data_IF_070675121732
#
_entry.id   IF_070675121732
#
_cell.length_a   1.000
_cell.length_b   1.000
_cell.length_c   1.000
_cell.angle_alpha   90.00
_cell.angle_beta   90.00
_cell.angle_gamma   90.00
#
_symmetry.space_group_name_H-M   'P 1'
#
loop_
_entity.id
_entity.type
_entity.pdbx_description
1 polymer ?
#
# COMPACT_ATOMS: atom_id res chain seq x y z
N UNK A 1 -26.39 -11.51 26.45
CA UNK A 1 -26.97 -10.16 25.74
C UNK A 1 -25.80 -9.61 24.38
N UNK A 2 -26.16 -9.82 23.76
CA UNK A 2 -25.14 -8.81 22.67
C UNK A 2 -25.69 -7.49 22.51
N UNK A 3 -25.07 -6.61 23.08
CA UNK A 3 -25.15 -4.92 23.03
C UNK A 3 -25.42 -4.97 21.68
N UNK A 4 -26.78 -4.38 21.07
CA UNK A 4 -26.45 -3.58 20.00
C UNK A 4 -26.51 -2.17 19.77
N UNK A 5 -25.03 -2.44 19.12
CA UNK A 5 -24.09 -1.18 18.98
C UNK A 5 -25.18 -0.22 17.86
N UNK A 6 -25.56 1.26 18.54
CA UNK A 6 -25.90 2.30 17.84
C UNK A 6 -24.54 2.51 16.85
N UNK A 7 -24.37 2.57 16.16
CA UNK A 7 -23.60 3.51 15.07
C UNK A 7 -24.58 5.15 14.89
N UNK A 8 -23.37 5.80 14.24
CA UNK A 8 -23.48 7.17 13.77
C UNK A 8 -24.31 6.94 12.11
N UNK A 9 -25.29 7.67 11.86
CA UNK A 9 -25.65 7.37 10.46
C UNK A 9 -24.64 7.52 9.71
N UNK A 10 -24.12 7.23 8.44
CA UNK A 10 -23.40 6.43 8.14
C UNK A 10 -21.75 6.22 7.85
N UNK A 11 -21.92 5.46 9.39
CA UNK A 11 -20.48 4.77 9.86
C UNK A 11 -20.28 3.29 9.18
N UNK A 12 -19.11 3.03 9.36
CA UNK A 12 -19.09 1.58 9.19
C UNK A 12 -19.56 0.64 10.20
N UNK A 13 -19.22 -0.18 9.10
CA UNK A 13 -20.84 -1.17 10.18
C UNK A 13 -19.62 -3.03 10.78
N UNK A 14 -18.65 -2.77 10.45
CA UNK A 14 -17.21 -3.16 10.44
C UNK A 14 -16.16 -3.32 10.71
N UNK A 15 -15.59 -3.66 10.58
CA UNK A 15 -13.72 -3.30 11.57
C UNK A 15 -13.13 -2.29 10.18
N UNK A 16 -12.80 -1.22 10.29
CA UNK A 16 -12.35 -0.19 9.40
C UNK A 16 -10.67 -0.98 9.64
N UNK A 17 -10.08 -1.16 8.33
CA UNK A 17 -8.99 -2.01 8.05
C UNK A 17 -8.14 -1.36 7.60
N UNK A 18 -8.57 -0.29 6.68
CA UNK A 18 -7.21 0.51 5.90
C UNK A 18 -7.87 2.14 6.13
N UNK A 19 -7.06 3.12 5.79
CA UNK A 19 -6.56 4.40 6.06
C UNK A 19 -5.68 5.11 4.95
N UNK A 20 -6.39 6.02 4.47
CA UNK A 20 -5.58 6.48 3.55
C UNK A 20 -5.82 8.50 2.94
N UNK A 21 -5.16 9.18 3.96
CA UNK A 21 -5.03 10.72 3.87
C UNK A 21 -4.84 11.31 2.23
N UNK A 22 -5.94 12.04 1.78
CA UNK A 22 -5.77 12.74 0.66
C UNK A 22 -4.15 13.99 1.26
N UNK A 23 -3.43 13.62 -0.03
CA UNK A 23 -2.05 14.58 0.07
C UNK A 23 -2.06 16.19 -0.27
N UNK A 24 -3.08 16.43 -0.87
CA UNK A 24 -3.63 17.57 -1.60
C UNK A 24 -4.46 18.54 -0.73
N UNK A 25 -5.58 17.12 -0.88
CA UNK A 25 -6.77 17.96 0.07
C UNK A 25 -6.75 17.53 1.35
N UNK A 26 -6.45 18.41 2.46
CA UNK A 26 -5.71 17.81 3.73
C UNK A 26 -7.43 17.28 4.50
N UNK A 27 -8.44 17.58 4.44
CA UNK A 27 -9.87 17.30 5.10
C UNK A 27 -10.58 16.38 4.57
N UNK A 28 -10.00 14.98 3.66
CA UNK A 28 -10.19 14.46 3.01
C UNK A 28 -9.64 12.50 3.26
N UNK A 29 -10.41 12.13 4.24
CA UNK A 29 -9.70 10.83 4.25
C UNK A 29 -10.75 9.85 3.65
N UNK A 30 -10.15 8.77 3.02
CA UNK A 30 -10.72 7.49 2.88
C UNK A 30 -10.22 6.43 4.15
N UNK A 31 -11.52 5.57 3.96
CA UNK A 31 -11.52 4.03 4.84
C UNK A 31 -11.86 3.28 4.39
N UNK A 32 -11.19 2.06 4.34
CA UNK A 32 -11.49 0.65 4.01
C UNK A 32 -11.85 -0.41 5.20
N UNK A 33 -13.03 -0.79 4.63
CA UNK A 33 -13.74 -1.98 6.00
C UNK A 33 -13.69 -3.36 5.62
N UNK A 34 -14.12 -4.03 6.92
CA UNK A 34 -14.74 -5.31 6.84
C UNK A 34 -16.22 -5.65 6.14
N UNK A 35 -17.15 -4.74 6.31
CA UNK A 35 -18.20 -4.13 5.66
C UNK A 35 -18.68 -4.05 4.07
N UNK A 36 -17.17 -4.74 4.11
CA UNK A 36 -17.19 -4.16 2.17
C UNK A 36 -16.79 -3.13 1.44
N UNK A 37 -17.21 -2.32 2.32
CA UNK A 37 -17.51 -0.49 1.84
C UNK A 37 -16.23 0.29 1.95
N UNK A 38 -16.05 1.31 1.14
CA UNK A 38 -14.73 2.27 1.05
C UNK A 38 -15.79 3.43 0.93
N UNK A 39 -15.84 4.21 1.85
CA UNK A 39 -16.20 5.80 2.37
C UNK A 39 -15.02 6.58 2.43
N UNK A 40 -15.86 7.78 1.80
CA UNK A 40 -14.88 8.97 1.61
C UNK A 40 -15.32 10.27 2.64
N UNK A 41 -14.24 10.79 3.31
CA UNK A 41 -15.12 11.72 4.55
C UNK A 41 -14.27 12.80 4.12
N UNK A 42 -15.07 14.02 4.83
CA UNK A 42 -14.68 15.12 5.09
C UNK A 42 -14.95 15.07 6.29
N UNK A 43 -13.14 15.55 6.84
CA UNK A 43 -12.92 15.28 8.33
C UNK A 43 -12.79 16.94 9.49
N UNK A 44 -13.37 17.91 8.14
CA UNK A 44 -13.20 19.11 8.94
C UNK A 44 -14.97 19.27 9.03
N UNK A 45 -16.06 18.93 9.02
CA UNK A 45 -17.21 18.88 8.84
C UNK A 45 -18.07 17.46 9.53
N UNK A 46 -16.92 16.30 9.26
CA UNK A 46 -17.24 15.18 10.20
C UNK A 46 -18.27 14.50 9.36
N UNK A 47 -18.26 14.67 7.84
CA UNK A 47 -19.63 13.76 6.64
C UNK A 47 -18.97 12.87 6.25
N UNK A 48 -19.93 11.91 5.67
CA UNK A 48 -19.32 11.02 4.69
C UNK A 48 -19.79 11.41 3.74
N UNK A 49 -18.96 11.59 2.35
CA UNK A 49 -19.67 12.14 1.48
C UNK A 49 -19.95 11.23 0.56
N UNK A 50 -18.78 10.15 0.50
CA UNK A 50 -19.13 9.15 -0.36
C UNK A 50 -19.06 7.85 0.27
N UNK A 51 -20.06 7.10 -0.47
CA UNK A 51 -19.81 5.79 0.27
C UNK A 51 -20.00 4.42 -1.35
N UNK A 52 -18.83 4.10 -1.60
CA UNK A 52 -18.65 2.58 -2.84
C UNK A 52 -18.86 1.25 -2.13
N UNK A 53 -19.52 1.00 -3.20
CA UNK A 53 -20.08 -0.55 -2.78
C UNK A 53 -19.77 -1.37 -3.66
N UNK A 54 -18.77 -1.37 -4.53
CA UNK A 54 -18.18 -1.59 -5.54
C UNK A 54 -17.50 -3.75 -5.35
N UNK A 55 -16.74 -3.39 -3.97
CA UNK A 55 -16.34 -4.98 -3.47
C UNK A 55 -17.40 -6.07 -3.22
N UNK A 56 -17.30 -7.12 -3.08
CA UNK A 56 -17.89 -8.65 -2.64
C UNK A 56 -17.61 -9.11 -1.81
N UNK A 57 -16.28 -8.56 -0.47
CA UNK A 57 -15.73 -9.17 0.29
C UNK A 57 -15.05 -7.99 1.30
N UNK A 58 -14.36 -7.96 2.47
CA UNK A 58 -13.70 -6.92 3.25
C UNK A 58 -12.72 -6.39 2.09
N UNK A 59 -13.05 -5.47 2.72
CA UNK A 59 -12.00 -4.08 1.72
C UNK A 59 -10.60 -3.79 2.97
N UNK A 60 -9.62 -4.29 2.46
CA UNK A 60 -8.26 -4.29 3.61
C UNK A 60 -7.36 -3.14 3.61
N UNK A 61 -7.15 -2.89 2.18
CA UNK A 61 -6.69 -1.53 1.74
C UNK A 61 -7.29 -0.48 0.82
N UNK A 62 -6.45 0.37 1.44
CA UNK A 62 -6.91 2.04 0.66
C UNK A 62 -5.87 2.78 0.54
N UNK A 63 -5.92 3.24 -0.86
CA UNK A 63 -4.52 4.47 -0.90
C UNK A 63 -5.18 5.32 -1.85
N UNK A 64 -4.72 6.77 -1.55
CA UNK A 64 -4.79 7.83 -2.37
C UNK A 64 -3.52 8.01 -3.42
N UNK A 65 -3.43 8.39 -4.53
CA UNK A 65 -2.24 8.68 -5.20
C UNK A 65 -1.90 9.65 -5.48
N UNK A 66 -0.80 10.17 -5.50
CA UNK A 66 0.51 11.52 -4.91
C UNK A 66 0.43 12.34 -5.79
N UNK A 67 0.05 12.05 -6.82
CA UNK A 67 0.20 12.72 -7.98
C UNK A 67 -0.97 13.23 -8.48
N UNK A 68 -2.00 12.40 -8.58
CA UNK A 68 -3.58 12.67 -8.67
C UNK A 68 -4.21 12.35 -8.20
N UNK A 69 -4.92 13.52 -6.93
CA UNK A 69 -5.27 13.40 -5.57
C UNK A 69 -6.79 13.00 -6.44
N UNK A 70 -7.51 12.97 -7.28
CA UNK A 70 -8.81 12.36 -7.78
C UNK A 70 -8.75 10.93 -6.98
N UNK A 71 -7.85 10.20 -7.86
CA UNK A 71 -7.39 8.87 -8.29
C UNK A 71 -7.33 7.78 -6.70
N UNK A 72 -8.06 7.03 -6.63
CA UNK A 72 -8.21 6.05 -5.30
C UNK A 72 -8.17 4.37 -5.74
N UNK A 73 -7.11 4.01 -4.88
CA UNK A 73 -7.04 2.87 -4.91
C UNK A 73 -7.42 1.74 -4.31
N UNK A 74 -8.17 0.28 -4.45
CA UNK A 74 -8.87 -0.20 -2.93
C UNK A 74 -8.72 -2.08 -3.86
N UNK A 75 -8.30 -2.57 -2.29
CA UNK A 75 -8.11 -3.94 -2.38
C UNK A 75 -8.68 -4.95 -1.54
N UNK A 76 -9.10 -5.69 -1.98
CA UNK A 76 -10.22 -6.34 -1.25
C UNK A 76 -10.15 -8.36 -1.26
N UNK A 77 -10.19 -8.64 -0.47
CA UNK A 77 -10.54 -10.14 -0.28
C UNK A 77 -10.84 -10.77 -1.28
N UNK A 78 -12.26 -10.06 -2.28
CA UNK A 78 -12.88 -10.49 -2.75
C UNK A 78 -11.69 -11.08 -4.23
N UNK A 79 -10.17 -10.78 -4.23
CA UNK A 79 -9.20 -11.27 -4.62
C UNK A 79 -9.17 -10.36 -5.81
N UNK A 80 -9.86 -8.83 -5.80
CA UNK A 80 -9.81 -8.07 -6.66
C UNK A 80 -9.01 -6.49 -6.08
N UNK A 81 -8.64 -5.61 -7.32
CA UNK A 81 -7.73 -4.34 -7.41
C UNK A 81 -8.78 -3.25 -7.50
N UNK A 82 -9.49 -2.34 -7.71
CA UNK A 82 -10.57 -1.71 -7.75
C UNK A 82 -9.36 -0.08 -8.10
N UNK A 83 -9.27 0.91 -8.78
CA UNK A 83 -9.04 1.98 -9.36
C UNK A 83 -10.39 3.03 -10.00
N UNK A 84 -10.54 3.68 -9.02
CA UNK A 84 -11.74 5.27 -9.27
C UNK A 84 -11.13 6.24 -9.27
N UNK A 85 -12.08 7.15 -9.55
CA UNK A 85 -12.25 8.84 -9.20
C UNK A 85 -12.83 8.65 -7.92
N UNK A 86 -12.67 9.42 -6.70
CA UNK A 86 -12.59 9.59 -5.70
C UNK A 86 -14.01 10.29 -5.52
N UNK A 87 -14.33 11.35 -6.92
CA UNK A 87 -15.10 12.31 -6.20
C UNK A 87 -16.66 11.73 -7.37
N UNK A 88 -16.65 10.64 -8.05
CA UNK A 88 -17.10 9.79 -8.95
C UNK A 88 -17.39 8.47 -9.08
N UNK A 89 -18.22 8.07 -8.05
CA UNK A 89 -18.46 6.82 -7.19
C UNK A 89 -19.53 5.82 -8.10
N UNK A 90 -20.52 6.64 -9.23
CA UNK A 90 -20.55 5.93 -10.46
C UNK A 90 -19.99 5.58 -11.54
N UNK A 91 -18.23 5.96 -11.54
CA UNK A 91 -17.94 5.68 -12.72
C UNK A 91 -16.96 4.23 -12.30
N UNK A 92 -17.51 3.48 -13.38
CA UNK A 92 -16.77 1.95 -13.64
C UNK A 92 -15.91 1.80 -12.49
N UNK A 93 -13.96 2.92 -13.35
CA UNK A 93 -12.77 2.06 -13.04
C UNK A 93 -12.48 1.62 -13.54
N UNK A 94 -11.02 1.05 -13.11
CA UNK A 94 -10.64 0.15 -14.02
C UNK A 94 -10.54 -1.40 -12.43
N UNK A 95 -10.44 -2.48 -12.96
CA UNK A 95 -10.66 -3.40 -11.99
C UNK A 95 -9.55 -4.27 -12.59
N UNK A 96 -8.70 -5.08 -11.34
CA UNK A 96 -7.64 -5.85 -11.87
C UNK A 96 -8.05 -7.26 -10.88
N UNK A 97 -7.60 -8.28 -11.16
CA UNK A 97 -7.68 -9.70 -10.24
C UNK A 97 -6.88 -10.16 -10.27
N UNK A 98 -6.54 -10.48 -8.96
CA UNK A 98 -5.12 -11.52 -8.36
C UNK A 98 -5.70 -12.78 -7.67
N UNK A 99 -4.48 -13.51 -7.36
CA UNK A 99 -4.87 -14.63 -7.07
C UNK A 99 -5.56 -14.93 -5.76
N UNK A 100 -4.78 -14.35 -4.95
CA UNK A 100 -5.32 -13.98 -3.42
C UNK A 100 -5.49 -13.05 -2.86
N UNK A 101 -5.83 -13.22 -1.84
CA UNK A 101 -6.52 -12.27 -0.68
C UNK A 101 -5.35 -10.79 -0.78
N UNK A 102 -6.26 -9.60 -1.05
CA UNK A 102 -5.62 -8.33 -0.95
C UNK A 102 -5.01 -8.14 0.24
N UNK A 103 -3.92 -7.91 0.81
CA UNK A 103 -3.00 -7.49 2.53
C UNK A 103 -2.81 -6.05 2.24
N UNK A 104 -2.31 -5.42 1.42
CA UNK A 104 -1.78 -3.97 1.08
C UNK A 104 -1.54 -3.86 -0.05
N UNK A 105 -1.80 -2.53 -0.09
CA UNK A 105 -1.67 -1.63 -1.42
C UNK A 105 -0.26 -0.36 -1.40
N UNK A 106 0.55 -0.23 -2.31
CA UNK A 106 1.18 1.36 -2.19
C UNK A 106 1.26 1.83 -3.96
N UNK A 107 0.89 2.44 -4.11
CA UNK A 107 1.44 3.92 -5.26
C UNK A 107 2.71 3.77 -5.18
N UNK A 108 3.32 3.80 -6.21
CA UNK A 108 4.65 3.74 -6.21
C UNK A 108 4.76 5.92 -6.20
N UNK A 109 5.55 6.54 -5.18
CA UNK A 109 6.05 7.49 -5.15
C UNK A 109 6.62 8.44 -6.06
N UNK A 110 7.40 7.95 -6.52
CA UNK A 110 8.32 8.26 -7.88
C UNK A 110 7.58 8.16 -9.33
N UNK A 111 6.43 7.54 -9.41
CA UNK A 111 5.78 7.25 -10.85
C UNK A 111 4.47 7.37 -10.26
N UNK A 112 3.46 8.60 -11.57
CA UNK A 112 2.48 8.52 -11.33
C UNK A 112 1.38 6.98 -11.58
N UNK A 113 1.72 6.11 -12.26
CA UNK A 113 0.94 5.11 -12.74
C UNK A 113 1.37 4.24 -12.04
N UNK A 114 1.96 3.42 -11.16
CA UNK A 114 2.59 2.49 -10.69
C UNK A 114 2.23 2.02 -9.48
N UNK A 115 1.93 1.34 -9.21
CA UNK A 115 1.39 0.56 -7.68
C UNK A 115 2.16 -0.59 -7.68
N UNK A 116 2.21 -1.37 -6.62
CA UNK A 116 2.68 -2.63 -5.87
C UNK A 116 1.42 -2.75 -4.91
N UNK A 117 0.88 -4.22 -5.10
CA UNK A 117 -0.27 -4.69 -4.05
C UNK A 117 0.36 -5.99 -3.78
N UNK A 118 0.57 -6.50 -2.42
CA UNK A 118 0.91 -7.41 -1.86
C UNK A 118 -0.52 -8.27 -1.43
N UNK A 119 0.08 -9.80 -1.14
CA UNK A 119 -0.82 -10.67 -1.47
C UNK A 119 -0.92 -11.38 -0.10
N UNK A 120 -1.97 -12.41 0.22
CA UNK A 120 -2.21 -13.66 1.21
C UNK A 120 -1.25 -14.75 1.01
N UNK A 121 -1.28 -15.09 -0.26
CA UNK A 121 -0.55 -16.15 -0.81
C UNK A 121 1.47 -16.40 -0.71
N UNK A 122 1.46 -14.91 -0.02
CA UNK A 122 2.85 -14.51 0.23
C UNK A 122 3.77 -13.77 -1.06
N UNK A 123 3.01 -13.44 -2.04
CA UNK A 123 3.37 -13.07 -3.30
C UNK A 123 3.19 -11.43 -3.45
N UNK A 124 4.25 -10.68 -3.78
CA UNK A 124 4.17 -9.13 -4.40
C UNK A 124 3.79 -8.86 -5.93
N UNK A 125 2.49 -8.16 -6.44
CA UNK A 125 2.30 -7.83 -7.64
C UNK A 125 2.38 -6.59 -7.93
N UNK A 126 2.99 -6.10 -9.18
CA UNK A 126 2.90 -4.64 -9.56
C UNK A 126 2.61 -4.90 -10.94
N UNK A 127 1.47 -2.88 -11.08
CA UNK A 127 1.07 -2.87 -12.18
C UNK A 127 1.47 -1.46 -12.60
N UNK A 128 1.26 -1.43 -14.20
CA UNK A 128 0.78 0.10 -14.44
C UNK A 128 -0.16 0.45 -14.79
N UNK A 129 -1.12 1.40 -14.58
CA UNK A 129 -2.14 1.22 -14.88
C UNK A 129 -2.60 1.74 -16.32
N UNK A 130 -1.30 2.25 -17.04
CA UNK A 130 -1.53 3.08 -18.88
C UNK A 130 -1.39 1.32 -19.43
N UNK A 131 -1.47 0.26 -18.78
CA UNK A 131 -1.57 -1.04 -19.49
C UNK A 131 -2.84 -1.37 -19.25
N UNK A 132 -3.57 -0.90 -18.67
CA UNK A 132 -4.80 -1.28 -18.75
C UNK A 132 -6.05 -0.69 -19.60
N UNK A 133 -6.51 -1.87 -20.31
CA UNK A 133 -7.42 -1.56 -21.30
C UNK A 133 -8.67 -0.98 -20.58
N UNK A 134 -9.72 -0.39 -21.53
CA UNK A 134 -11.04 0.46 -21.46
C UNK A 134 -11.82 -0.94 -21.41
N UNK A 135 -11.77 -1.92 -22.48
CA UNK A 135 -12.95 -2.44 -22.92
C UNK A 135 -13.04 -3.73 -21.31
N UNK A 136 -14.99 -2.91 -21.89
CA UNK A 136 -15.67 -3.54 -20.45
C UNK A 136 -15.94 -4.81 -20.58
N UNK A 137 -15.06 -5.70 -20.98
CA UNK A 137 -15.16 -7.37 -21.27
C UNK A 137 -14.24 -8.04 -20.85
N UNK A 138 -13.75 -8.26 -19.35
CA UNK A 138 -12.62 -8.80 -18.53
C UNK A 138 -11.22 -8.28 -19.26
N UNK A 139 -10.79 -7.29 -19.58
CA UNK A 139 -9.25 -6.93 -19.19
C UNK A 139 -8.89 -7.19 -18.31
N UNK A 140 -8.76 -8.62 -17.94
CA UNK A 140 -7.76 -9.17 -16.87
C UNK A 140 -6.03 -8.47 -17.12
N UNK A 141 -5.77 -7.12 -16.87
CA UNK A 141 -4.56 -6.60 -16.97
C UNK A 141 -3.04 -7.66 -16.08
N UNK A 142 -2.55 -8.31 -16.72
CA UNK A 142 -1.91 -9.18 -16.25
C UNK A 142 -0.93 -7.94 -14.82
N UNK A 143 -0.41 -8.92 -14.02
CA UNK A 143 0.71 -7.97 -13.03
C UNK A 143 2.45 -7.40 -14.50
N UNK A 144 2.94 -6.87 -14.41
CA UNK A 144 3.91 -6.04 -14.82
C UNK A 144 4.79 -6.88 -13.98
N UNK A 145 4.96 -7.72 -12.88
CA UNK A 145 5.74 -8.57 -12.27
C UNK A 145 5.10 -9.01 -11.30
N UNK A 146 5.32 -10.44 -11.06
CA UNK A 146 5.21 -11.18 -10.03
C UNK A 146 6.46 -11.60 -9.37
N UNK A 147 6.30 -10.75 -8.07
CA UNK A 147 7.68 -11.40 -6.83
C UNK A 147 6.96 -12.18 -5.48
N UNK A 148 7.72 -13.19 -5.37
CA UNK A 148 7.09 -14.67 -4.18
C UNK A 148 8.49 -13.94 -3.02
N UNK A 149 7.68 -13.24 -2.77
CA UNK A 149 8.56 -12.30 -1.40
C UNK A 149 8.61 -12.81 -0.20
N UNK A 150 7.71 -13.79 0.36
CA UNK A 150 7.49 -14.76 1.38
C UNK A 150 6.74 -15.68 1.23
N UNK A 151 6.91 -17.01 2.23
CA UNK A 151 6.51 -17.87 2.72
C UNK A 151 4.85 -17.93 3.11
N UNK A 152 4.47 -16.79 3.45
CA UNK A 152 3.17 -16.98 4.30
C UNK A 152 2.58 -15.34 3.62
N UNK A 153 1.74 -15.06 4.14
CA UNK A 153 1.20 -13.66 3.72
C UNK A 153 1.77 -12.16 4.15
N UNK A 154 1.89 -11.59 3.33
CA UNK A 154 2.69 -10.55 3.06
C UNK A 154 1.91 -9.27 3.52
N UNK A 155 1.74 -8.99 4.69
CA UNK A 155 1.14 -8.04 5.41
C UNK A 155 0.75 -6.86 5.19
N UNK A 156 2.61 -6.38 4.46
CA UNK A 156 3.52 -4.90 4.17
C UNK A 156 3.84 -4.55 3.55
N UNK A 157 3.59 -3.04 2.55
CA UNK A 157 4.54 -3.04 1.75
C UNK A 157 4.37 -1.50 1.83
N UNK A 158 5.85 -1.07 1.95
CA UNK A 158 6.38 -0.08 1.71
C UNK A 158 7.15 0.84 0.93
N UNK A 159 7.21 1.31 0.05
CA UNK A 159 8.03 2.08 -0.95
C UNK A 159 9.32 3.57 -0.06
N UNK A 160 10.39 3.35 -0.41
CA UNK A 160 11.57 4.00 0.24
C UNK A 160 11.03 5.41 -1.15
N UNK A 161 11.06 6.82 -0.31
CA UNK A 161 10.24 7.87 -0.62
C UNK A 161 11.28 8.71 -1.12
N UNK A 162 12.71 8.17 -0.94
CA UNK A 162 13.69 9.36 -1.34
C UNK A 162 14.26 8.50 -2.53
N UNK A 163 14.48 7.08 -2.36
CA UNK A 163 15.32 5.99 -3.53
C UNK A 163 14.05 5.17 -4.81
N UNK A 164 14.17 5.52 -5.73
CA UNK A 164 13.07 4.98 -6.90
C UNK A 164 13.21 3.16 -6.59
N UNK A 165 12.44 2.36 -6.73
CA UNK A 165 12.31 1.13 -6.92
C UNK A 165 13.03 0.06 -5.90
N UNK A 166 13.26 0.75 -4.53
CA UNK A 166 13.37 0.57 -3.35
C UNK A 166 12.33 -0.37 -2.54
N UNK A 167 11.90 -1.16 -2.52
CA UNK A 167 10.52 -1.90 -2.01
C UNK A 167 11.09 -2.65 -0.35
N UNK A 168 10.17 -2.08 0.54
CA UNK A 168 10.15 -3.56 1.93
C UNK A 168 9.01 -3.95 1.92
N UNK A 169 8.96 -5.38 2.63
CA UNK A 169 8.05 -6.15 2.26
C UNK A 169 7.97 -6.47 3.57
N UNK A 170 7.02 -6.96 4.56
CA UNK A 170 6.87 -7.38 5.99
C UNK A 170 5.56 -8.80 6.00
N UNK A 171 6.23 -9.97 6.55
CA UNK A 171 4.76 -10.58 6.74
C UNK A 171 4.87 -11.32 8.03
N UNK A 172 3.94 -12.50 7.96
CA UNK A 172 3.53 -13.23 8.94
C UNK A 172 4.92 -14.76 9.35
N UNK A 173 5.82 -14.48 8.54
CA UNK A 173 7.29 -15.88 8.22
C UNK A 173 8.01 -15.06 9.57
N UNK A 174 7.91 -13.82 9.54
CA UNK A 174 8.19 -12.91 10.93
C UNK A 174 9.19 -12.17 10.09
N UNK A 175 9.96 -12.20 8.86
CA UNK A 175 10.73 -11.99 8.12
C UNK A 175 10.14 -9.89 7.73
N UNK A 176 11.86 -9.34 7.25
CA UNK A 176 11.33 -8.35 6.36
C UNK A 176 12.43 -8.37 5.78
N UNK A 177 11.91 -7.95 4.28
CA UNK A 177 12.79 -8.20 3.03
C UNK A 177 13.01 -6.79 2.21
N UNK A 178 13.97 -6.32 2.01
CA UNK A 178 13.73 -4.89 0.86
C UNK A 178 14.84 -5.92 -0.45
N UNK A 179 13.63 -4.86 -1.56
CA UNK A 179 13.73 -5.53 -3.01
C UNK A 179 14.22 -4.30 -3.68
N UNK A 180 14.98 -4.44 -4.95
CA UNK A 180 15.24 -3.59 -5.80
C UNK A 180 13.94 -4.30 -6.85
N UNK A 181 13.12 -3.41 -7.43
CA UNK A 181 12.34 -3.35 -8.55
C UNK A 181 12.08 -2.84 -10.19
N UNK A 182 13.72 -2.57 -10.05
CA UNK A 182 14.41 -2.10 -11.19
C UNK A 182 13.85 -3.06 -12.29
N UNK A 183 13.50 -2.25 -13.52
CA UNK A 183 12.89 -2.67 -14.54
C UNK A 183 11.88 -4.27 -14.81
N UNK A 184 11.20 -4.06 -13.97
CA UNK A 184 9.87 -5.20 -13.39
C UNK A 184 10.43 -6.13 -13.32
N UNK A 185 11.49 -6.39 -12.67
CA UNK A 185 12.52 -7.79 -12.64
C UNK A 185 12.74 -7.41 -11.32
N UNK A 186 11.84 -7.75 -10.27
CA UNK A 186 12.36 -7.40 -8.49
C UNK A 186 13.44 -8.36 -8.02
N UNK A 187 14.57 -8.37 -7.15
CA UNK A 187 15.66 -8.73 -6.52
C UNK A 187 15.55 -8.24 -4.98
N UNK A 188 15.76 -9.57 -4.47
CA UNK A 188 16.10 -9.22 -3.23
C UNK A 188 17.34 -8.80 -2.58
N UNK A 189 17.63 -7.56 -1.78
CA UNK A 189 18.80 -7.23 -1.58
C UNK A 189 19.56 -6.87 -0.41
N UNK A 190 18.28 -7.32 0.49
CA UNK A 190 18.50 -8.01 2.37
C UNK A 190 17.22 -8.12 2.80
N UNK A 191 17.90 -9.23 3.99
CA UNK A 191 16.62 -9.53 4.43
C UNK A 191 16.81 -9.68 6.00
N UNK A 192 16.10 -9.60 7.14
CA UNK A 192 15.92 -9.67 8.40
C UNK A 192 14.95 -10.10 9.30
N UNK A 193 15.42 -10.95 10.37
CA UNK A 193 14.07 -11.19 11.31
C UNK A 193 14.56 -9.97 12.20
N UNK A 194 13.54 -9.34 12.54
CA UNK A 194 13.93 -8.22 13.18
C UNK A 194 13.54 -8.59 15.03
N UNK A 195 12.81 -9.63 14.67
CA UNK A 195 12.32 -10.74 16.59
C UNK A 195 11.13 -10.08 16.45
N UNK A 196 10.34 -8.90 16.07
CA UNK A 196 9.04 -8.29 16.56
C UNK A 196 8.29 -9.66 16.00
N UNK A 197 7.88 -11.03 16.03
CA UNK A 197 7.15 -11.69 15.66
C UNK A 197 6.47 -11.68 14.36
N UNK A 198 5.11 -12.04 13.87
CA UNK A 198 4.80 -11.73 12.44
C UNK A 198 4.59 -10.24 12.29
N UNK A 199 5.38 -9.71 10.98
CA UNK A 199 5.19 -8.25 10.87
C UNK A 199 3.80 -7.84 9.93
N UNK A 200 3.29 -6.88 10.76
CA UNK A 200 2.14 -6.36 10.32
C UNK A 200 2.52 -4.88 9.96
N UNK A 201 3.45 -4.38 10.23
CA UNK A 201 3.30 -2.87 9.41
C UNK A 201 5.30 -2.99 9.18
N UNK A 202 5.19 -1.63 8.23
CA UNK A 202 6.33 -1.69 8.02
C UNK A 202 6.52 -0.07 7.39
N UNK A 203 7.16 0.80 7.32
CA UNK A 203 7.30 2.55 6.69
C UNK A 203 8.61 2.61 6.89
N UNK A 204 8.99 3.26 5.96
CA UNK A 204 10.17 4.28 5.68
C UNK A 204 10.00 5.53 6.38
N UNK A 205 10.68 6.35 6.58
CA UNK A 205 10.89 7.21 7.14
C UNK A 205 11.20 8.50 5.94
N UNK A 206 9.98 9.19 6.01
CA UNK A 206 10.12 10.32 5.05
C UNK A 206 11.59 11.35 5.05
N UNK A 207 11.74 11.48 6.48
CA UNK A 207 13.19 12.55 7.22
C UNK A 207 14.18 11.76 6.90
N UNK A 208 14.09 10.74 7.29
CA UNK A 208 15.49 10.04 6.86
C UNK A 208 14.91 8.56 6.51
N UNK A 209 15.32 8.72 4.75
CA UNK A 209 14.54 7.53 3.88
C UNK A 209 15.13 6.23 3.69
N UNK A 210 16.22 6.15 4.92
CA UNK A 210 17.00 4.69 5.29
C UNK A 210 16.35 4.17 6.60
N UNK A 211 15.87 4.43 7.01
CA UNK A 211 15.14 4.15 8.66
C UNK A 211 13.90 3.69 7.88
N UNK A 212 13.57 2.03 8.55
CA UNK A 212 12.90 1.81 8.47
C UNK A 212 12.55 1.40 9.68
N UNK A 213 10.88 1.65 10.26
CA UNK A 213 9.82 1.04 11.39
C UNK A 213 9.40 -0.12 10.86
N UNK A 214 9.27 -0.93 12.03
CA UNK A 214 8.75 -2.21 11.82
C UNK A 214 7.90 -2.73 13.20
N UNK A 215 6.75 -2.72 13.23
CA UNK A 215 5.60 -3.39 13.92
C UNK A 215 5.43 -4.90 13.92
N UNK A 216 4.92 -5.75 14.80
CA UNK A 216 5.24 -7.06 14.98
C UNK A 216 4.32 -7.04 16.20
N UNK A 217 3.68 -8.74 15.72
CA UNK A 217 2.97 -9.31 17.14
C UNK A 217 3.75 -9.54 18.38
N UNK A 218 4.52 -8.86 18.43
CA UNK A 218 5.26 -8.90 19.58
C UNK A 218 5.36 -7.77 20.67
N UNK A 219 4.65 -6.69 20.14
CA UNK A 219 4.49 -5.03 20.47
C UNK A 219 5.78 -4.53 20.38
N UNK A 220 6.50 -4.74 20.21
CA UNK A 220 7.56 -4.02 20.11
C UNK A 220 8.23 -3.34 19.02
N UNK A 221 8.34 -1.84 18.79
CA UNK A 221 8.28 -1.16 17.74
C UNK A 221 10.11 -1.42 17.53
N UNK A 222 10.43 -2.07 16.35
CA UNK A 222 11.96 -2.31 15.73
C UNK A 222 12.43 -1.77 14.72
N UNK A 223 13.37 -0.76 14.84
CA UNK A 223 14.09 0.13 13.70
C UNK A 223 14.92 -0.55 13.15
N UNK A 224 15.22 -0.82 11.59
CA UNK A 224 16.47 -0.85 11.08
C UNK A 224 17.05 0.24 10.12
N UNK A 225 18.20 1.04 10.48
CA UNK A 225 18.68 1.49 9.68
C UNK A 225 19.45 0.54 8.22
N UNK A 226 18.25 0.58 7.09
CA UNK A 226 18.52 -0.31 6.29
C UNK A 226 19.91 -0.16 5.28
N UNK A 227 20.76 0.70 5.32
CA UNK A 227 22.00 1.82 4.93
C UNK A 227 23.27 0.70 5.42
N UNK A 228 22.96 0.05 6.38
CA UNK A 228 23.98 -0.81 7.24
C UNK A 228 24.15 -1.91 6.62
N UNK A 229 23.28 -2.33 5.44
CA UNK A 229 22.98 -3.70 4.86
C UNK A 229 24.00 -3.47 3.64
N UNK A 230 25.07 -3.97 3.18
CA UNK A 230 26.13 -3.95 1.88
C UNK A 230 25.46 -4.33 0.61
N UNK A 231 24.23 -4.59 0.78
CA UNK A 231 23.17 -4.92 -0.87
C UNK A 231 23.01 -3.40 -0.67
N UNK A 232 22.43 -3.05 0.08
CA UNK A 232 21.46 -1.64 0.08
C UNK A 232 22.33 -0.62 -0.27
N UNK A 233 23.49 -0.96 0.34
CA UNK A 233 24.28 0.37 0.46
C UNK A 233 24.93 0.85 -0.78
N UNK A 234 25.12 -0.41 -1.39
CA UNK A 234 26.17 -0.66 -2.65
C UNK A 234 24.70 -0.32 -3.49
N UNK A 235 23.62 -0.44 -3.85
CA UNK A 235 22.82 -0.08 -5.11
C UNK A 235 21.99 1.50 -4.83
N UNK A 236 22.06 1.47 -3.41
CA UNK A 236 20.90 3.29 -2.87
C UNK A 236 21.63 4.09 -2.53
N UNK A 237 22.95 3.63 -2.03
CA UNK A 237 23.56 4.75 -1.12
C UNK A 237 24.37 5.99 -1.53
N UNK A 238 24.36 6.25 -3.46
CA UNK A 238 24.03 7.69 -3.55
C UNK A 238 23.34 8.33 -3.62
N UNK A 239 21.78 7.65 -2.94
CA UNK A 239 20.46 8.87 -2.60
C UNK A 239 20.54 9.71 -1.44
N UNK A 240 21.64 9.02 -0.61
CA UNK A 240 21.53 10.17 0.51
C UNK A 240 22.35 11.47 -0.02
N UNK A 241 23.76 11.30 -0.88
CA UNK A 241 24.01 12.68 -1.11
C UNK A 241 23.51 13.59 -1.96
N UNK A 242 21.94 13.44 -2.60
CA UNK A 242 21.11 14.33 -3.05
C UNK A 242 20.56 15.46 -2.45
N UNK A 243 20.31 15.35 -0.91
CA UNK A 243 19.62 16.04 0.02
C UNK A 243 20.33 16.75 0.14
N UNK A 244 22.08 16.45 0.72
CA UNK A 244 22.83 17.58 1.16
C UNK A 244 23.36 19.18 0.33
N UNK A 245 22.61 20.18 0.72
CA UNK A 245 22.39 21.51 0.25
C UNK A 245 23.76 21.87 0.06
N UNK A 246 24.81 21.91 -1.22
CA UNK A 246 25.88 22.54 -1.46
C UNK A 246 25.87 23.71 -0.74
N UNK A 247 26.71 24.14 0.60
CA UNK A 247 26.87 25.24 0.72
C UNK A 247 27.35 26.35 -0.29
N UNK A 248 26.38 27.21 -0.05
CA UNK A 248 26.94 28.15 -0.94
C UNK A 248 28.12 29.36 -0.34
N UNK A 249 29.05 29.15 -1.52
CA UNK A 249 30.38 29.96 -1.80
C UNK A 249 30.10 31.32 -1.51
#
# INVERSE_FOLDING_TARGET
MKISVKYKKDSHKGPVLGLAWNKEYRNILASASGDKRVKIWDVATGKCNITMEHHTDKVQAVAWNHHAPQVILTGSFDRSIVMKDGRMPEHSGYKWSVTADVESLSWDPHTEHSFVVSLEDGTVQGFDVRAAKSDAAASESKPSFTLHAHDKAVCTVSYNPSAPNLLATGSEDKMVKLWDLSNNQPSCIASTNPKAGAVFSVSFSEDSPFLLAIGGSKGNLEVWDTLSDSGVQRRFGNYIKQKTPQPSS
#
